data_IF_116483483009
#
_entry.id   IF_116483483009
#
_cell.length_a   1.000
_cell.length_b   1.000
_cell.length_c   1.000
_cell.angle_alpha   90.00
_cell.angle_beta   90.00
_cell.angle_gamma   90.00
#
_symmetry.space_group_name_H-M   'P 1'
#
loop_
_entity.id
_entity.type
_entity.pdbx_description
1 polymer ?
#
# COMPACT_ATOMS: atom_id res chain seq x y z
N UNK A 1 -14.77 -57.09 30.40
CA UNK A 1 -13.43 -56.84 30.65
C UNK A 1 -13.27 -55.64 31.51
N UNK A 2 -13.31 -55.48 32.80
CA UNK A 2 -12.80 -55.90 34.25
C UNK A 2 -11.60 -55.90 33.80
N UNK A 3 -10.63 -54.74 34.61
CA UNK A 3 -10.38 -54.53 35.69
C UNK A 3 -9.65 -53.37 35.95
N UNK A 4 -9.78 -51.98 36.49
CA UNK A 4 -9.58 -51.91 38.33
C UNK A 4 -8.05 -51.13 38.20
N UNK A 5 -8.19 -49.52 38.48
CA UNK A 5 -8.15 -48.80 39.78
C UNK A 5 -6.50 -49.22 40.97
N UNK A 6 -6.40 -48.31 41.22
CA UNK A 6 -5.74 -48.32 42.40
C UNK A 6 -3.86 -47.37 42.73
N UNK A 7 -4.26 -46.16 42.96
CA UNK A 7 -3.71 -45.21 43.92
C UNK A 7 -2.47 -45.25 44.74
N UNK A 8 -1.44 -45.06 44.57
CA UNK A 8 -0.99 -44.69 46.30
C UNK A 8 -0.20 -44.22 46.48
N UNK A 9 -0.70 -43.01 47.67
CA UNK A 9 -0.12 -41.92 47.94
C UNK A 9 1.42 -41.74 49.03
N UNK A 10 1.67 -40.75 49.34
CA UNK A 10 2.54 -40.57 50.44
C UNK A 10 4.09 -41.21 50.60
N UNK A 11 5.27 -40.66 50.79
CA UNK A 11 5.51 -40.17 52.41
C UNK A 11 6.79 -39.56 52.48
N UNK A 12 7.05 -38.09 52.68
CA UNK A 12 7.66 -37.36 53.84
C UNK A 12 8.79 -37.80 54.00
N UNK A 13 9.91 -37.79 53.84
CA UNK A 13 10.99 -37.80 54.66
C UNK A 13 12.02 -36.82 54.72
N UNK A 14 11.90 -35.24 55.94
CA UNK A 14 13.00 -34.14 56.38
C UNK A 14 14.10 -34.28 56.72
N UNK A 15 15.10 -33.95 56.28
CA UNK A 15 17.00 -33.76 56.93
C UNK A 15 17.16 -35.01 57.67
N UNK A 16 18.47 -35.04 57.63
CA UNK A 16 19.66 -35.47 58.42
C UNK A 16 21.03 -35.05 57.43
N UNK A 17 21.84 -34.44 58.21
CA UNK A 17 23.54 -34.03 57.80
C UNK A 17 24.02 -35.11 58.32
N UNK A 18 25.33 -35.97 57.60
CA UNK A 18 26.96 -35.92 57.91
C UNK A 18 27.51 -37.03 57.46
N UNK A 19 28.39 -36.44 56.56
CA UNK A 19 29.89 -37.04 57.08
C UNK A 19 30.13 -38.09 55.17
N UNK A 20 31.33 -37.49 54.53
CA UNK A 20 31.95 -38.15 53.22
C UNK A 20 32.25 -39.48 53.22
N UNK A 21 32.09 -39.82 52.47
CA UNK A 21 32.97 -40.57 51.39
C UNK A 21 33.27 -40.69 50.31
N UNK A 22 34.54 -40.61 49.56
CA UNK A 22 34.52 -40.78 47.82
C UNK A 22 34.44 -42.36 47.55
N UNK A 23 34.01 -42.11 46.25
CA UNK A 23 34.51 -42.34 45.24
C UNK A 23 33.74 -42.72 43.66
N UNK A 24 34.11 -42.49 42.90
CA UNK A 24 33.34 -42.95 41.61
C UNK A 24 32.49 -42.55 40.64
N UNK A 25 32.52 -42.05 39.56
CA UNK A 25 32.08 -42.23 38.11
C UNK A 25 30.44 -42.12 38.10
N UNK A 26 29.60 -40.61 38.06
CA UNK A 26 29.30 -40.42 36.19
C UNK A 26 28.79 -38.69 36.93
N UNK A 27 29.53 -37.68 37.45
CA UNK A 27 28.84 -36.29 36.96
C UNK A 27 28.26 -36.61 35.33
N UNK A 28 27.42 -36.61 35.36
CA UNK A 28 26.52 -36.01 34.02
C UNK A 28 26.73 -34.68 34.17
N UNK A 29 27.60 -34.48 33.19
CA UNK A 29 28.13 -32.80 32.84
C UNK A 29 26.50 -32.08 32.80
N UNK A 30 26.58 -31.00 33.25
CA UNK A 30 24.85 -30.14 33.10
C UNK A 30 24.83 -29.78 31.56
N UNK A 31 23.99 -30.54 30.96
CA UNK A 31 23.76 -29.96 29.56
C UNK A 31 23.70 -28.57 29.52
N UNK A 32 24.53 -27.74 29.12
CA UNK A 32 24.56 -26.24 29.08
C UNK A 32 23.47 -26.48 27.53
N UNK A 33 22.65 -26.01 28.16
CA UNK A 33 21.64 -25.68 27.11
C UNK A 33 22.17 -24.19 26.39
N UNK A 34 22.88 -25.04 25.37
CA UNK A 34 23.36 -23.68 24.43
C UNK A 34 22.31 -22.74 23.77
N UNK A 35 21.99 -21.51 24.30
CA UNK A 35 21.03 -20.69 24.28
C UNK A 35 21.40 -20.86 22.46
N UNK A 36 20.27 -20.66 21.56
CA UNK A 36 19.87 -21.29 20.17
C UNK A 36 21.12 -19.99 20.14
N UNK A 37 21.90 -20.34 19.05
CA UNK A 37 22.35 -19.43 17.98
C UNK A 37 21.86 -18.27 17.03
N UNK A 38 21.87 -17.33 17.19
CA UNK A 38 21.17 -16.19 16.65
C UNK A 38 21.70 -15.49 15.58
N UNK A 39 21.36 -15.45 14.53
CA UNK A 39 21.87 -14.93 13.52
C UNK A 39 21.18 -13.89 12.85
N UNK A 40 21.78 -12.40 11.97
CA UNK A 40 21.69 -11.28 11.90
C UNK A 40 21.66 -11.74 10.17
N UNK A 41 20.40 -10.69 9.67
CA UNK A 41 20.26 -10.38 8.53
C UNK A 41 20.55 -8.90 8.13
N UNK A 42 21.18 -8.68 7.07
CA UNK A 42 21.84 -7.57 6.35
C UNK A 42 21.50 -7.58 5.45
N UNK A 43 20.93 -5.81 4.87
CA UNK A 43 20.67 -5.79 3.44
C UNK A 43 21.38 -4.88 2.79
N UNK A 44 22.44 -5.36 1.96
CA UNK A 44 23.74 -4.93 0.82
C UNK A 44 23.68 -3.74 0.54
N UNK A 45 22.13 -2.48 0.52
CA UNK A 45 22.17 -1.24 0.20
C UNK A 45 21.01 -0.73 0.28
N UNK A 46 20.64 0.58 0.87
CA UNK A 46 19.67 1.51 0.89
C UNK A 46 18.07 1.29 -0.18
N UNK A 47 17.52 -0.17 -0.09
CA UNK A 47 16.48 -0.43 -0.82
C UNK A 47 15.19 0.13 0.13
N UNK A 48 14.03 0.58 -0.36
CA UNK A 48 13.23 0.90 0.67
C UNK A 48 12.05 -0.17 0.68
N UNK A 49 12.78 -0.93 1.91
CA UNK A 49 12.19 -2.38 2.87
C UNK A 49 10.94 -1.65 3.58
N UNK A 50 9.50 -1.86 3.55
CA UNK A 50 8.52 -1.53 4.61
C UNK A 50 8.98 -2.28 5.87
N UNK A 51 9.01 -3.30 6.28
CA UNK A 51 9.30 -4.44 7.09
C UNK A 51 10.56 -4.02 8.14
N UNK A 52 9.75 -3.89 9.25
CA UNK A 52 11.19 -3.83 10.27
C UNK A 52 11.77 -5.20 10.42
N UNK A 53 12.99 -5.76 10.03
CA UNK A 53 13.78 -7.13 10.11
C UNK A 53 14.11 -6.71 11.87
N UNK A 54 13.85 -8.16 12.15
CA UNK A 54 14.46 -8.13 13.42
C UNK A 54 16.03 -8.08 13.34
N UNK A 55 16.47 -7.38 14.70
CA UNK A 55 18.16 -7.39 15.16
C UNK A 55 18.66 -9.15 15.06
N UNK A 56 17.93 -9.77 15.45
CA UNK A 56 18.08 -11.49 15.25
C UNK A 56 16.99 -12.53 14.88
N UNK A 57 17.53 -13.61 14.34
CA UNK A 57 16.79 -15.14 13.75
C UNK A 57 17.60 -16.39 14.42
N UNK A 58 16.22 -17.05 15.06
CA UNK A 58 17.08 -18.46 15.04
C UNK A 58 17.31 -19.09 14.16
N UNK A 59 17.72 -20.14 13.96
CA UNK A 59 18.32 -21.04 12.38
C UNK A 59 16.58 -21.82 12.88
N UNK A 60 16.50 -21.84 11.24
CA UNK A 60 14.77 -22.44 11.18
C UNK A 60 13.88 -21.54 11.29
N UNK A 61 13.88 -19.75 11.56
CA UNK A 61 12.92 -19.37 11.56
C UNK A 61 12.45 -18.76 10.34
N UNK A 62 11.43 -18.96 9.79
CA UNK A 62 10.88 -17.95 9.00
C UNK A 62 11.11 -16.34 8.88
N UNK A 63 12.17 -15.98 7.31
CA UNK A 63 11.58 -14.60 7.37
C UNK A 63 11.10 -13.85 6.10
N UNK A 64 10.41 -12.82 5.68
CA UNK A 64 9.44 -12.30 4.94
C UNK A 64 10.08 -11.21 5.02
N UNK A 65 10.18 -11.00 4.10
CA UNK A 65 10.71 -9.76 3.03
C UNK A 65 9.34 -8.86 2.30
N UNK A 66 9.24 -7.41 2.46
CA UNK A 66 8.38 -7.02 2.10
C UNK A 66 9.04 -5.94 1.02
N UNK A 67 8.35 -5.61 -0.14
CA UNK A 67 9.08 -4.31 -1.10
C UNK A 67 7.80 -3.73 -1.82
N UNK A 68 7.85 -2.55 -1.84
CA UNK A 68 6.92 -2.16 -2.15
C UNK A 68 6.91 -2.37 -4.03
N UNK A 69 6.29 -2.42 -4.67
CA UNK A 69 6.06 -2.85 -6.34
C UNK A 69 5.75 -1.87 -7.04
N UNK A 70 6.57 -1.13 -7.75
CA UNK A 70 6.93 -0.72 -9.03
C UNK A 70 6.32 -1.19 -10.22
N UNK A 71 5.42 -0.51 -11.02
CA UNK A 71 4.65 -1.61 -11.89
C UNK A 71 5.25 -1.79 -13.14
N UNK A 72 6.84 -0.83 -13.30
CA UNK A 72 7.86 -1.60 -14.42
C UNK A 72 9.06 -2.10 -14.05
N UNK A 73 9.00 -2.42 -12.64
CA UNK A 73 10.00 -3.21 -11.83
C UNK A 73 9.79 -4.18 -11.09
N UNK A 74 10.45 -5.08 -11.65
CA UNK A 74 10.93 -6.58 -10.86
C UNK A 74 12.15 -6.34 -9.46
N UNK A 75 11.74 -6.61 -8.75
CA UNK A 75 13.12 -7.25 -8.25
C UNK A 75 13.76 -8.79 -8.08
N UNK A 76 14.44 -9.23 -8.24
CA UNK A 76 15.61 -10.28 -8.00
C UNK A 76 16.07 -9.57 -6.39
N UNK A 77 15.52 -10.71 -5.46
CA UNK A 77 15.85 -10.70 -4.21
C UNK A 77 17.31 -11.83 -3.98
N UNK A 78 18.31 -11.82 -3.62
CA UNK A 78 19.16 -13.04 -3.42
C UNK A 78 19.21 -12.59 -1.55
N UNK A 79 19.83 -14.31 -1.03
CA UNK A 79 19.97 -14.18 0.25
C UNK A 79 21.04 -15.34 -0.29
N UNK A 80 22.20 -14.58 0.39
CA UNK A 80 23.50 -14.98 0.40
C UNK A 80 24.41 -15.42 -1.23
N UNK A 81 23.49 -14.58 -1.89
CA UNK A 81 23.98 -14.66 -3.31
C UNK A 81 23.15 -15.87 -4.27
N UNK A 82 22.40 -16.48 -3.50
CA UNK A 82 20.85 -17.56 -3.98
C UNK A 82 19.56 -16.09 -4.34
N UNK A 83 19.20 -16.47 -5.18
CA UNK A 83 17.93 -15.87 -5.77
C UNK A 83 16.57 -16.82 -5.30
N UNK A 84 15.66 -15.82 -4.81
CA UNK A 84 14.74 -16.07 -4.34
C UNK A 84 13.70 -15.73 -4.99
N UNK A 85 12.75 -17.00 -5.07
CA UNK A 85 11.27 -16.60 -5.85
C UNK A 85 10.39 -15.99 -5.15
N UNK A 86 9.80 -15.00 -5.72
CA UNK A 86 8.53 -14.39 -5.55
C UNK A 86 7.66 -15.57 -4.81
N UNK A 87 6.81 -15.09 -4.00
CA UNK A 87 5.73 -15.62 -2.93
C UNK A 87 4.30 -14.99 -3.93
N UNK A 88 4.08 -16.29 -4.77
CA UNK A 88 2.88 -15.99 -5.90
C UNK A 88 1.29 -15.91 -5.31
N UNK A 89 1.52 -16.74 -4.34
CA UNK A 89 -0.03 -16.47 -3.31
C UNK A 89 -0.23 -15.13 -2.16
N UNK A 90 0.68 -14.12 -2.10
CA UNK A 90 0.47 -13.11 -1.57
C UNK A 90 0.59 -11.90 -2.45
N UNK A 91 0.56 -12.42 -3.63
CA UNK A 91 0.36 -10.88 -4.77
C UNK A 91 -0.58 -9.89 -4.46
N UNK A 92 -0.37 -8.75 -2.97
CA UNK A 92 -1.05 -7.44 -3.53
C UNK A 92 -0.20 -7.18 -4.95
N UNK A 93 -1.13 -5.84 -5.41
CA UNK A 93 -0.49 -5.01 -6.44
C UNK A 93 0.27 -4.11 -6.32
N UNK A 94 0.43 -4.06 -4.68
CA UNK A 94 1.37 -3.10 -4.27
C UNK A 94 2.50 -3.54 -3.64
N UNK A 95 2.90 -4.84 -3.49
CA UNK A 95 3.86 -5.44 -2.64
C UNK A 95 4.13 -6.98 -3.07
N UNK A 96 5.35 -7.04 -3.14
CA UNK A 96 5.96 -8.12 -3.50
C UNK A 96 6.73 -8.54 -2.27
N UNK A 97 6.16 -9.75 -2.57
CA UNK A 97 6.63 -11.03 -0.96
C UNK A 97 7.37 -11.77 -1.12
N UNK A 98 8.79 -12.08 -0.56
CA UNK A 98 9.97 -12.70 -0.39
C UNK A 98 10.30 -13.45 0.94
N UNK A 99 10.00 -14.75 1.02
CA UNK A 99 9.91 -15.45 2.28
C UNK A 99 11.39 -16.60 2.14
N UNK A 100 11.95 -16.54 2.64
CA UNK A 100 13.33 -17.86 3.02
C UNK A 100 12.95 -18.31 5.13
N UNK A 101 14.02 -19.04 4.79
CA UNK A 101 13.88 -20.12 6.34
C UNK A 101 15.31 -19.73 6.59
N UNK A 102 16.05 -18.86 8.28
CA UNK A 102 17.57 -18.75 8.59
C UNK A 102 18.13 -19.85 8.57
N UNK A 103 19.46 -19.63 8.15
CA UNK A 103 19.92 -20.71 8.26
C UNK A 103 20.92 -20.84 9.40
N UNK A 104 21.88 -21.19 9.43
CA UNK A 104 22.74 -21.59 10.76
C UNK A 104 23.95 -20.65 10.18
N UNK A 105 23.72 -19.66 10.12
CA UNK A 105 25.20 -18.53 9.50
C UNK A 105 24.04 -17.45 9.51
N UNK A 106 25.11 -16.25 9.47
CA UNK A 106 24.20 -14.50 9.06
C UNK A 106 24.43 -14.56 7.82
N UNK A 107 23.29 -13.20 6.98
CA UNK A 107 22.72 -13.83 5.92
C UNK A 107 22.69 -12.09 5.09
N UNK A 108 22.97 -12.29 3.97
CA UNK A 108 23.46 -10.90 3.23
C UNK A 108 22.50 -11.00 2.10
N UNK A 109 21.44 -10.23 2.30
CA UNK A 109 20.04 -9.74 1.54
C UNK A 109 21.17 -8.55 0.42
N UNK A 110 20.52 -9.03 -0.79
CA UNK A 110 20.77 -8.44 -2.31
C UNK A 110 19.69 -8.11 -2.88
N UNK A 111 19.36 -6.74 -2.93
CA UNK A 111 18.00 -6.27 -4.05
C UNK A 111 18.59 -5.54 -5.52
N UNK A 112 18.26 -6.31 -6.23
CA UNK A 112 19.01 -6.19 -8.04
C UNK A 112 17.18 -5.65 -8.48
N UNK A 113 16.93 -4.52 -8.59
CA UNK A 113 16.28 -3.46 -9.78
C UNK A 113 16.25 -3.72 -11.47
N UNK A 114 15.07 -4.52 -11.96
CA UNK A 114 15.09 -4.89 -13.08
C UNK A 114 14.20 -4.38 -13.71
N UNK A 115 14.55 -3.03 -14.74
CA UNK A 115 13.19 -2.63 -15.70
C UNK A 115 13.10 -3.78 -16.81
N UNK A 116 12.01 -3.48 -16.87
CA UNK A 116 11.68 -4.71 -17.97
C UNK A 116 11.07 -4.02 -19.45
N UNK A 117 11.84 -3.57 -20.35
CA UNK A 117 11.24 -3.28 -21.08
C UNK A 117 10.56 -4.23 -22.31
N UNK A 118 9.19 -4.11 -21.76
CA UNK A 118 7.84 -4.69 -22.36
C UNK A 118 7.96 -4.50 -24.39
N UNK A 119 8.36 -5.58 -24.72
CA UNK A 119 8.25 -5.53 -26.68
C UNK A 119 6.75 -6.05 -27.52
N UNK A 120 5.95 -4.84 -27.61
CA UNK A 120 5.45 -5.14 -27.83
C UNK A 120 3.97 -4.33 -27.10
N UNK A 121 4.15 -3.59 -26.13
CA UNK A 121 3.37 -3.30 -24.59
C UNK A 121 1.69 -2.87 -24.95
N UNK A 122 1.44 -2.99 -23.87
CA UNK A 122 0.32 -2.60 -23.41
C UNK A 122 0.61 -1.30 -22.71
N UNK A 123 0.31 0.06 -23.11
CA UNK A 123 0.27 1.13 -22.21
C UNK A 123 -0.22 0.96 -20.95
N UNK A 124 -0.04 1.35 -19.80
CA UNK A 124 -1.38 2.06 -18.95
C UNK A 124 -0.61 2.93 -17.71
N UNK A 125 -1.41 3.53 -17.19
CA UNK A 125 -0.89 4.74 -16.41
C UNK A 125 -0.27 4.65 -15.21
N UNK A 126 1.11 5.07 -14.77
CA UNK A 126 1.76 5.44 -13.95
C UNK A 126 1.24 6.28 -12.79
N UNK A 127 1.38 7.24 -13.51
CA UNK A 127 0.70 8.48 -12.84
C UNK A 127 -0.21 9.53 -13.40
N UNK A 128 -1.23 10.24 -12.03
CA UNK A 128 -1.95 11.27 -12.66
C UNK A 128 -1.74 12.43 -11.63
N UNK A 129 -0.94 13.66 -12.24
CA UNK A 129 -1.71 14.70 -11.51
C UNK A 129 -1.47 16.55 -11.72
N UNK A 130 -2.22 17.26 -11.23
CA UNK A 130 -2.33 18.39 -10.90
C UNK A 130 -1.44 19.68 -11.00
N UNK A 131 -0.45 19.64 -11.89
CA UNK A 131 0.99 20.60 -12.15
C UNK A 131 0.24 22.10 -12.13
N UNK A 132 -0.99 22.32 -11.70
CA UNK A 132 -1.35 23.58 -11.62
C UNK A 132 -1.26 23.81 -10.27
N UNK A 133 -2.17 22.43 -9.44
CA UNK A 133 -2.12 22.94 -8.04
C UNK A 133 -0.64 22.94 -7.45
N UNK A 134 0.35 21.71 -7.66
CA UNK A 134 2.04 21.40 -7.49
C UNK A 134 2.83 22.78 -7.98
N UNK A 135 2.66 23.14 -8.76
CA UNK A 135 3.54 24.21 -9.22
C UNK A 135 2.35 25.90 -9.12
N UNK A 136 1.65 25.69 -8.55
CA UNK A 136 0.82 27.18 -8.62
C UNK A 136 0.85 27.87 -9.44
N UNK A 137 0.60 27.36 -10.67
CA UNK A 137 0.20 28.28 -12.00
C UNK A 137 -1.41 28.62 -11.74
N UNK A 138 -0.81 30.21 -12.87
CA UNK A 138 -2.37 30.81 -13.07
C UNK A 138 -3.32 29.88 -13.16
N UNK A 139 -4.72 30.25 -13.07
CA UNK A 139 -6.00 29.18 -12.61
C UNK A 139 -6.87 30.50 -13.35
N UNK A 140 -7.25 30.40 -14.62
CA UNK A 140 -8.28 31.39 -15.26
C UNK A 140 -9.45 31.13 -14.59
N UNK A 141 -10.26 32.58 -14.29
CA UNK A 141 -11.21 32.58 -13.10
C UNK A 141 -12.88 31.69 -14.81
N UNK A 142 -12.34 31.03 -15.54
CA UNK A 142 -13.37 30.53 -16.45
C UNK A 142 -13.35 29.07 -16.05
N UNK A 143 -14.60 28.37 -15.81
CA UNK A 143 -14.76 26.89 -15.42
C UNK A 143 -14.82 26.31 -17.06
N UNK A 144 -13.88 24.79 -17.30
CA UNK A 144 -13.61 24.49 -17.96
C UNK A 144 -14.03 22.99 -18.00
N UNK A 145 -14.94 22.82 -19.22
CA UNK A 145 -15.64 21.34 -19.78
C UNK A 145 -14.24 20.76 -20.06
N UNK A 146 -13.81 19.40 -19.67
CA UNK A 146 -12.55 18.39 -19.80
C UNK A 146 -13.25 17.68 -20.90
N UNK A 147 -13.91 16.63 -20.49
CA UNK A 147 -15.01 15.77 -20.64
C UNK A 147 -15.84 15.57 -20.51
N UNK A 148 -16.56 14.69 -21.28
CA UNK A 148 -18.13 14.08 -21.53
C UNK A 148 -18.29 12.98 -22.05
N UNK A 149 -19.42 12.36 -21.54
CA UNK A 149 -19.65 11.24 -21.97
C UNK A 149 -21.64 11.22 -22.41
N UNK A 150 -22.19 9.93 -22.35
CA UNK A 150 -23.51 9.82 -22.94
C UNK A 150 -24.47 10.72 -21.94
N UNK A 151 -24.51 11.15 -21.00
CA UNK A 151 -24.99 11.53 -19.36
C UNK A 151 -24.68 12.49 -18.86
N UNK A 152 -22.94 13.13 -19.05
CA UNK A 152 -22.84 13.49 -17.56
C UNK A 152 -21.53 14.28 -18.16
N UNK A 153 -21.38 15.72 -17.99
CA UNK A 153 -20.21 16.40 -18.70
C UNK A 153 -19.24 16.67 -17.28
N UNK A 154 -18.24 17.01 -17.65
CA UNK A 154 -17.27 16.85 -16.46
C UNK A 154 -16.28 18.37 -16.69
N UNK A 155 -16.15 18.73 -15.40
CA UNK A 155 -15.55 20.13 -15.12
C UNK A 155 -14.42 20.66 -14.46
N UNK A 156 -13.47 21.08 -15.13
CA UNK A 156 -12.53 21.89 -13.69
C UNK A 156 -12.97 23.05 -13.06
N UNK A 157 -12.75 23.59 -12.02
CA UNK A 157 -13.16 24.90 -11.64
C UNK A 157 -12.57 25.91 -12.03
N UNK A 158 -11.53 26.07 -12.96
CA UNK A 158 -11.06 27.09 -13.74
C UNK A 158 -10.32 25.89 -15.46
N UNK A 159 -9.59 26.91 -15.65
CA UNK A 159 -8.54 26.35 -16.98
C UNK A 159 -7.57 25.50 -16.84
N UNK A 160 -7.35 24.16 -16.67
CA UNK A 160 -6.27 23.84 -16.24
C UNK A 160 -6.73 22.24 -16.86
N UNK A 161 -6.99 21.91 -17.91
CA UNK A 161 -7.24 20.76 -18.25
C UNK A 161 -5.91 20.26 -18.96
N UNK A 162 -5.13 21.34 -19.54
CA UNK A 162 -3.00 21.14 -20.01
C UNK A 162 -2.15 21.10 -19.13
N UNK A 163 -2.68 21.05 -17.91
CA UNK A 163 -1.76 21.46 -16.84
C UNK A 163 -2.34 19.58 -15.81
N UNK A 164 -3.23 18.74 -16.09
CA UNK A 164 -3.40 17.57 -15.72
C UNK A 164 -2.74 17.00 -16.54
N UNK A 165 -1.98 16.09 -16.03
CA UNK A 165 -1.06 15.43 -17.07
C UNK A 165 -1.08 13.83 -15.93
N UNK A 166 -1.43 13.00 -17.79
CA UNK A 166 -0.86 11.57 -17.19
C UNK A 166 -0.03 11.02 -17.45
N UNK A 167 0.80 10.28 -16.83
CA UNK A 167 1.85 9.78 -17.50
C UNK A 167 1.75 8.20 -17.98
N UNK A 168 2.18 7.54 -18.82
CA UNK A 168 2.22 6.05 -18.99
C UNK A 168 3.42 5.23 -18.11
N UNK A 169 3.51 4.45 -18.78
CA UNK A 169 4.87 3.48 -18.40
C UNK A 169 5.96 3.54 -19.48
N UNK A 170 5.68 4.01 -20.59
CA UNK A 170 6.50 4.57 -21.33
C UNK A 170 7.65 5.96 -20.81
N UNK A 171 7.02 6.31 -19.95
CA UNK A 171 7.33 8.01 -19.64
C UNK A 171 6.57 8.66 -20.73
N UNK A 172 6.04 8.49 -21.17
CA UNK A 172 4.98 9.61 -22.59
C UNK A 172 4.21 10.08 -20.96
N UNK A 173 3.68 11.35 -21.60
CA UNK A 173 3.38 12.35 -20.67
C UNK A 173 2.14 13.16 -22.01
N UNK A 174 1.65 12.88 -21.60
CA UNK A 174 -0.29 13.45 -22.11
C UNK A 174 -1.14 14.62 -21.20
N UNK A 175 -1.96 15.73 -22.18
CA UNK A 175 -2.86 16.24 -20.95
C UNK A 175 -4.06 15.56 -20.74
N UNK A 176 -4.74 15.58 -19.83
CA UNK A 176 -5.95 14.63 -19.29
C UNK A 176 -6.75 14.50 -20.44
N UNK A 177 -6.96 15.97 -21.40
CA UNK A 177 -8.53 15.24 -22.50
C UNK A 177 -7.63 14.34 -23.09
N UNK A 178 -6.49 14.42 -23.89
CA UNK A 178 -5.73 13.60 -24.60
C UNK A 178 -5.60 12.68 -24.77
N UNK A 179 -5.14 11.89 -23.15
CA UNK A 179 -5.47 10.53 -22.32
C UNK A 179 -7.06 10.51 -22.29
N UNK A 180 -8.02 10.53 -22.01
CA UNK A 180 -9.40 10.30 -21.77
C UNK A 180 -9.64 9.77 -23.74
N UNK A 181 -9.58 10.75 -24.58
CA UNK A 181 -9.76 10.64 -26.24
C UNK A 181 -8.63 9.49 -26.25
N UNK A 182 -7.67 9.15 -26.09
CA UNK A 182 -7.20 7.94 -26.22
C UNK A 182 -7.50 6.36 -25.43
N UNK A 183 -8.40 6.91 -24.84
CA UNK A 183 -8.85 5.73 -23.61
C UNK A 183 -7.63 5.07 -22.89
N UNK A 184 -6.46 5.96 -22.57
CA UNK A 184 -5.15 5.40 -21.71
C UNK A 184 -6.00 5.57 -20.42
N UNK A 185 -6.94 6.67 -20.15
CA UNK A 185 -7.37 7.10 -18.71
C UNK A 185 -9.27 6.96 -18.92
N UNK A 186 -9.98 6.48 -17.81
CA UNK A 186 -11.12 6.92 -17.75
C UNK A 186 -11.11 8.04 -16.61
N UNK A 187 -12.59 8.22 -16.26
CA UNK A 187 -13.05 8.98 -15.20
C UNK A 187 -12.71 8.52 -13.89
N UNK A 188 -12.82 7.09 -13.52
CA UNK A 188 -12.65 6.24 -12.54
C UNK A 188 -11.05 6.38 -11.85
N UNK A 189 -9.81 6.47 -12.92
CA UNK A 189 -8.83 7.13 -12.73
C UNK A 189 -8.39 8.30 -12.33
N UNK A 190 -9.25 9.39 -12.67
CA UNK A 190 -8.73 10.61 -12.18
C UNK A 190 -9.23 10.27 -10.44
N UNK A 191 -10.64 10.01 -10.36
CA UNK A 191 -10.90 9.83 -8.68
C UNK A 191 -9.72 8.48 -8.10
N UNK A 192 -9.47 7.62 -8.32
CA UNK A 192 -8.20 6.67 -8.23
C UNK A 192 -6.76 7.81 -7.68
N UNK A 193 -6.55 8.77 -8.16
CA UNK A 193 -5.14 9.50 -8.45
C UNK A 193 -6.00 11.11 -7.45
N UNK A 194 -7.28 11.50 -7.18
CA UNK A 194 -7.66 12.50 -6.23
C UNK A 194 -7.67 13.96 -7.05
N UNK A 195 -7.79 13.53 -8.12
CA UNK A 195 -7.74 14.91 -9.24
C UNK A 195 -9.27 15.46 -9.14
N UNK A 196 -9.36 16.37 -8.61
CA UNK A 196 -10.51 17.23 -8.24
C UNK A 196 -11.19 17.74 -9.43
N UNK A 197 -12.57 17.74 -10.39
CA UNK A 197 -13.74 17.99 -11.02
C UNK A 197 -14.94 17.66 -10.43
N UNK A 198 -16.09 18.77 -11.02
CA UNK A 198 -17.17 18.79 -10.43
C UNK A 198 -17.99 18.16 -12.08
N UNK A 199 -19.28 17.85 -11.26
CA UNK A 199 -20.19 17.15 -13.33
C UNK A 199 -21.26 17.68 -12.76
N UNK A 200 -21.89 17.93 -14.13
CA UNK A 200 -22.92 18.30 -14.51
C UNK A 200 -23.70 16.95 -15.18
N UNK A 201 -25.21 16.73 -15.12
CA UNK A 201 -25.90 15.99 -15.90
C UNK A 201 -26.00 16.50 -17.03
N UNK A 202 -26.01 15.61 -18.61
CA UNK A 202 -26.22 16.49 -19.46
C UNK A 202 -27.79 16.44 -19.92
N UNK A 203 -28.54 17.81 -19.44
CA UNK A 203 -29.98 17.40 -19.32
C UNK A 203 -30.89 17.25 -20.72
N UNK A 204 -31.26 15.97 -20.58
CA UNK A 204 -32.66 15.74 -21.15
C UNK A 204 -33.67 16.21 -20.10
N UNK A 205 -33.49 17.91 -20.20
CA UNK A 205 -34.31 18.52 -19.16
C UNK A 205 -33.93 18.12 -17.62
N UNK A 206 -33.01 19.02 -16.76
CA UNK A 206 -32.97 19.12 -15.36
C UNK A 206 -32.50 19.94 -14.78
N UNK A 207 -32.78 20.96 -14.64
CA UNK A 207 -32.79 22.52 -13.32
C UNK A 207 -31.12 21.86 -12.63
N UNK A 208 -30.54 22.95 -12.49
CA UNK A 208 -29.26 22.85 -11.80
C UNK A 208 -30.33 23.39 -10.63
N UNK A 209 -30.04 22.79 -9.53
CA UNK A 209 -29.84 23.24 -8.11
C UNK A 209 -28.18 23.66 -7.64
N UNK A 210 -28.56 25.13 -7.77
CA UNK A 210 -26.99 26.20 -7.27
C UNK A 210 -27.29 25.57 -5.58
N UNK A 211 -26.08 25.69 -4.74
CA UNK A 211 -26.45 25.45 -3.55
C UNK A 211 -26.49 26.82 -2.96
N UNK A 212 -27.56 26.67 -2.37
CA UNK A 212 -28.42 27.69 -1.56
C UNK A 212 -27.45 28.27 -0.48
N UNK A 213 -26.59 29.43 -0.99
CA UNK A 213 -25.86 30.47 0.36
C UNK A 213 -27.11 31.20 0.82
N UNK A 214 -27.47 30.74 1.74
CA UNK A 214 -28.56 31.76 3.11
C UNK A 214 -27.60 33.15 2.91
N UNK A 215 -28.07 34.40 2.60
CA UNK A 215 -28.50 35.58 3.18
C UNK A 215 -27.08 36.02 3.82
N UNK A 216 -27.12 37.26 3.90
CA UNK A 216 -28.27 38.37 4.45
C UNK A 216 -28.62 39.90 3.47
N UNK A 217 -29.69 39.98 3.57
CA UNK A 217 -30.25 41.15 3.39
C UNK A 217 -30.24 42.13 2.19
N UNK A 218 -31.77 41.88 1.79
CA UNK A 218 -32.12 43.74 1.43
C UNK A 218 -33.55 43.32 1.52
N UNK A 219 -34.28 44.71 2.03
CA UNK A 219 -36.13 44.60 2.48
C UNK A 219 -36.39 45.02 0.80
N UNK A 220 -37.61 44.43 0.88
CA UNK A 220 -38.80 44.58 0.08
C UNK A 220 -39.82 44.79 0.49
N UNK A 221 -39.65 46.05 0.74
CA UNK A 221 -41.46 47.01 1.06
C UNK A 221 -42.58 46.97 0.01
N UNK A 222 -43.86 46.51 0.84
CA UNK A 222 -44.80 46.51 0.64
C UNK A 222 -45.52 47.74 -0.60
N UNK A 223 -46.00 47.20 -1.35
CA UNK A 223 -46.98 48.07 -2.05
C UNK A 223 -48.22 47.19 -2.94
N UNK A 224 -48.94 47.04 -2.03
CA UNK A 224 -50.32 46.21 -2.75
C UNK A 224 -51.12 47.19 -3.66
N UNK A 225 -51.52 46.72 -5.16
CA UNK A 225 -52.31 47.48 -6.04
C UNK A 225 -53.46 46.29 -6.23
N UNK A 226 -54.08 45.92 -5.78
CA UNK A 226 -55.45 45.41 -6.30
C UNK A 226 -56.87 46.59 -7.04
N UNK A 227 -56.60 46.17 -8.50
CA UNK A 227 -57.35 46.72 -9.15
C UNK A 227 -58.58 45.89 -9.69
N UNK A 228 -59.75 46.21 -9.27
CA UNK A 228 -60.96 44.91 -10.01
C UNK A 228 -61.43 45.58 -11.18
N UNK A 229 -61.65 44.58 -12.06
CA UNK A 229 -62.95 45.06 -13.15
C UNK A 229 -64.00 44.69 -12.76
N UNK A 230 -65.40 45.27 -12.94
CA UNK A 230 -66.43 44.91 -13.19
C UNK A 230 -67.10 46.73 -13.11
#
# INVERSE_FOLDING_TARGET
MKKWIVFFLILSCLAGLAACSANDTNLAKPQEEESPEAYKVEIADNYPIRNTLKSAYAAGEQVTIKLDTITEHYYKVYVNGVELAMDTAASDLTYSYYSFTMPEEDVLIEIEDVSVDIPGGTTFVVDIWDREEEERLPCDEAIELFWEDDTTEYYFSCIKSQYVIVMDNTGRTVDVVSALREGLITIADLDHYGIEYFTQPKDGNGAVEQPDNAGPGDVIDDVQLLEIPA
#
